data_IF_748771386127
#
_entry.id   IF_748771386127
#
_cell.length_a   1.000
_cell.length_b   1.000
_cell.length_c   1.000
_cell.angle_alpha   90.00
_cell.angle_beta   90.00
_cell.angle_gamma   90.00
#
_symmetry.space_group_name_H-M   'P 1'
#
loop_
_entity.id
_entity.type
_entity.pdbx_description
1 polymer ?
#
# COMPACT_ATOMS: atom_id res chain seq x y z
N UNK A 1 -2.01 -0.93 -10.50
CA UNK A 1 -0.73 -1.10 -11.19
C UNK A 1 -0.40 0.39 -10.38
N UNK A 2 0.85 0.70 -10.68
CA UNK A 2 1.52 1.57 -10.27
C UNK A 2 2.83 1.70 -10.51
N UNK A 3 4.16 3.00 -10.72
CA UNK A 3 4.84 2.88 -10.39
C UNK A 3 5.03 4.35 -9.75
N UNK A 4 6.80 4.44 -8.85
CA UNK A 4 7.34 5.22 -8.60
C UNK A 4 8.80 4.97 -8.56
N UNK A 5 9.49 6.46 -8.82
CA UNK A 5 10.76 6.25 -8.77
C UNK A 5 11.39 7.24 -7.67
N UNK A 6 12.30 6.56 -6.89
CA UNK A 6 13.05 7.23 -5.83
C UNK A 6 14.32 7.11 -6.44
N UNK A 7 15.95 8.35 -6.44
CA UNK A 7 17.22 7.94 -6.86
C UNK A 7 17.16 6.86 -7.51
N UNK A 8 18.10 5.82 -7.50
CA UNK A 8 18.71 4.42 -8.03
C UNK A 8 17.70 3.42 -8.08
N UNK A 9 16.50 3.43 -7.55
CA UNK A 9 15.26 2.75 -7.70
C UNK A 9 14.02 3.09 -8.38
N UNK A 10 13.81 1.76 -8.66
CA UNK A 10 11.54 1.85 -9.54
C UNK A 10 11.33 1.13 -8.73
N UNK A 11 10.21 1.36 -7.73
CA UNK A 11 9.24 0.46 -7.36
C UNK A 11 7.90 0.64 -8.14
N UNK A 12 7.64 -0.90 -8.37
CA UNK A 12 6.69 -1.40 -9.30
C UNK A 12 5.66 -2.44 -9.16
N UNK A 13 3.88 -2.12 -8.92
CA UNK A 13 3.40 -2.85 -8.78
C UNK A 13 2.45 -3.75 -9.63
N UNK A 14 2.67 -4.90 -9.86
CA UNK A 14 1.98 -5.75 -10.93
C UNK A 14 1.20 -6.66 -10.50
N UNK A 15 0.46 -7.42 -10.76
CA UNK A 15 -0.20 -9.31 -10.33
C UNK A 15 0.13 -9.07 -8.81
N UNK A 16 -0.50 -7.85 -8.26
CA UNK A 16 -0.48 -7.78 -6.70
C UNK A 16 0.96 -7.89 -6.01
N UNK A 17 2.16 -7.88 -6.64
CA UNK A 17 3.23 -7.57 -6.39
C UNK A 17 4.01 -6.37 -6.51
N UNK A 18 4.44 -6.05 -5.37
CA UNK A 18 5.46 -4.73 -5.14
C UNK A 18 7.00 -5.12 -5.51
N UNK A 19 7.54 -4.78 -6.70
CA UNK A 19 8.59 -4.72 -6.73
C UNK A 19 9.75 -3.65 -6.73
N UNK A 20 10.77 -4.04 -6.46
CA UNK A 20 12.47 -2.72 -6.61
C UNK A 20 13.13 -2.94 -7.55
N UNK A 21 13.23 -2.49 -8.98
CA UNK A 21 14.42 -2.74 -9.54
C UNK A 21 15.67 -1.61 -9.29
N UNK A 22 16.71 -1.66 -9.69
CA UNK A 22 17.53 -1.22 -10.03
C UNK A 22 16.92 -0.11 -11.37
N UNK A 23 17.17 1.33 -11.28
CA UNK A 23 16.84 2.66 -12.14
C UNK A 23 17.88 2.50 -13.56
N UNK A 24 18.71 1.91 -13.17
CA UNK A 24 20.05 2.25 -14.72
C UNK A 24 19.51 1.47 -15.13
N UNK A 25 19.78 0.03 -14.60
CA UNK A 25 19.80 -1.55 -14.91
C UNK A 25 18.64 -2.51 -15.52
N UNK A 26 17.58 -2.11 -14.45
CA UNK A 26 16.20 -2.44 -14.45
C UNK A 26 16.24 -3.99 -13.80
N UNK A 27 17.29 -4.62 -13.40
CA UNK A 27 17.48 -5.80 -12.28
C UNK A 27 16.48 -5.51 -11.45
N UNK A 28 15.93 -6.55 -10.65
CA UNK A 28 15.21 -7.04 -9.80
C UNK A 28 15.67 -7.42 -8.29
N UNK A 29 15.75 -5.78 -7.83
CA UNK A 29 16.65 -5.78 -6.08
C UNK A 29 15.79 -6.94 -5.53
N UNK A 30 14.30 -6.58 -5.36
CA UNK A 30 13.99 -7.50 -4.36
C UNK A 30 12.04 -7.54 -4.70
N UNK A 31 11.71 -8.21 -4.62
CA UNK A 31 9.64 -8.70 -4.60
C UNK A 31 9.36 -8.38 -3.16
N UNK A 32 7.72 -8.10 -3.08
CA UNK A 32 7.06 -7.84 -1.75
C UNK A 32 6.17 -8.30 -2.02
N UNK A 33 5.03 -9.68 -2.47
CA UNK A 33 3.81 -10.45 -2.24
C UNK A 33 3.55 -10.13 -1.51
N UNK A 34 1.95 -10.10 -1.13
CA UNK A 34 0.79 -10.77 -0.48
C UNK A 34 0.72 -12.26 -0.78
N UNK A 35 0.62 -12.63 0.88
CA UNK A 35 0.30 -14.52 0.87
C UNK A 35 -1.24 -14.58 -0.04
N UNK A 36 -1.77 -13.37 0.03
CA UNK A 36 -3.27 -13.45 -0.66
C UNK A 36 -3.33 -12.84 -2.17
N UNK A 37 -2.71 -13.54 -2.87
CA UNK A 37 -2.43 -13.24 -4.28
C UNK A 37 -3.41 -12.27 -5.50
N UNK A 38 -4.87 -12.53 -4.56
CA UNK A 38 -6.13 -12.10 -5.15
C UNK A 38 -6.42 -11.11 -5.51
N UNK A 39 -5.89 -10.21 -4.84
CA UNK A 39 -6.26 -8.71 -4.30
C UNK A 39 -5.35 -7.76 -4.62
N UNK A 40 -6.33 -6.52 -5.81
CA UNK A 40 -4.75 -5.78 -6.49
C UNK A 40 -4.27 -4.81 -5.12
N UNK A 41 -2.76 -4.59 -5.33
CA UNK A 41 -2.29 -3.73 -4.65
C UNK A 41 -2.40 -1.83 -5.46
N UNK A 42 -2.43 -1.27 -4.62
CA UNK A 42 -2.59 0.36 -5.09
C UNK A 42 -1.01 0.43 -5.60
N UNK A 43 -0.79 1.99 -5.97
CA UNK A 43 0.33 3.14 -6.39
C UNK A 43 1.11 3.33 -5.08
N UNK A 44 2.57 2.62 -5.02
CA UNK A 44 3.27 2.75 -4.69
C UNK A 44 4.12 4.24 -4.22
N UNK A 45 3.95 4.59 -3.15
CA UNK A 45 4.15 5.79 -2.53
C UNK A 45 5.62 5.73 -1.85
N UNK A 46 6.66 6.57 -2.31
CA UNK A 46 7.66 6.09 -1.61
C UNK A 46 8.18 7.20 -0.38
N UNK A 47 8.62 7.11 0.85
CA UNK A 47 9.05 7.77 1.69
C UNK A 47 10.42 7.54 2.23
N UNK A 48 11.07 8.06 2.97
CA UNK A 48 12.34 8.25 3.24
C UNK A 48 13.05 6.61 3.48
N UNK A 49 12.46 5.89 4.33
CA UNK A 49 12.73 4.51 4.40
C UNK A 49 11.91 3.36 3.92
N UNK A 50 10.90 3.88 3.39
CA UNK A 50 9.60 3.39 3.46
C UNK A 50 9.09 3.04 1.68
N UNK A 51 8.65 1.68 1.19
CA UNK A 51 7.21 2.19 0.44
C UNK A 51 6.33 1.40 1.18
N UNK A 52 4.87 2.00 0.75
CA UNK A 52 3.93 2.25 1.11
C UNK A 52 2.82 1.50 0.05
N UNK A 53 2.22 0.65 0.12
CA UNK A 53 1.17 0.18 -1.02
C UNK A 53 -0.26 0.36 -0.25
N UNK A 54 -1.58 0.54 -0.48
CA UNK A 54 -2.69 0.28 0.09
C UNK A 54 -2.96 -1.08 -1.15
N UNK A 55 -4.15 -1.64 0.23
CA UNK A 55 -5.24 -2.75 -0.79
C UNK A 55 -6.55 -2.53 0.10
N UNK A 56 -7.33 -2.99 -0.65
CA UNK A 56 -8.91 -3.18 0.09
C UNK A 56 -8.23 -4.64 0.23
N UNK A 57 -9.14 -5.14 1.63
CA UNK A 57 -8.62 -6.55 2.79
C UNK A 57 -10.28 -6.98 2.44
N UNK A 58 -10.04 -8.27 3.03
CA UNK A 58 -11.62 -9.49 2.81
C UNK A 58 -12.03 -9.36 3.85
N UNK A 59 -13.57 -8.97 3.53
CA UNK A 59 -14.99 -8.88 4.07
C UNK A 59 -14.92 -10.36 5.26
N UNK A 60 -14.23 -9.70 6.52
CA UNK A 60 -14.21 -11.12 7.75
C UNK A 60 -15.38 -10.19 8.70
N UNK A 61 -16.49 -10.68 8.56
CA UNK A 61 -17.87 -10.60 9.84
C UNK A 61 -17.78 -9.25 10.04
N UNK A 62 -17.07 -8.22 10.15
CA UNK A 62 -17.03 -7.23 10.38
C UNK A 62 -17.82 -5.73 9.34
N UNK A 63 -17.34 -6.25 8.08
CA UNK A 63 -17.59 -5.43 7.23
C UNK A 63 -15.90 -5.53 6.23
N UNK A 64 -16.27 -4.72 4.94
CA UNK A 64 -14.70 -4.68 4.38
C UNK A 64 -14.14 -3.25 5.03
N UNK A 65 -12.44 -3.59 4.51
CA UNK A 65 -11.91 -2.76 4.81
C UNK A 65 -10.41 -2.04 4.20
N UNK A 66 -9.79 -1.27 4.40
CA UNK A 66 -8.73 -0.90 3.77
C UNK A 66 -7.54 -1.01 4.56
N UNK A 67 -6.57 -1.47 3.73
CA UNK A 67 -5.03 -2.05 4.26
C UNK A 67 -4.12 -1.03 3.86
N UNK A 68 -3.13 -0.64 4.72
CA UNK A 68 -1.80 -0.31 4.10
C UNK A 68 -0.59 -1.07 4.78
N UNK A 69 0.33 -1.59 3.90
CA UNK A 69 1.91 -1.83 4.09
C UNK A 69 2.62 -1.21 3.90
N UNK A 70 4.02 -1.36 4.80
CA UNK A 70 4.86 -0.58 4.64
C UNK A 70 5.81 -1.54 4.24
N UNK A 71 6.83 -1.31 3.89
CA UNK A 71 7.97 -2.44 3.10
C UNK A 71 9.18 -1.28 3.66
N UNK A 72 10.65 -2.22 4.00
CA UNK A 72 11.44 -1.56 4.05
C UNK A 72 11.88 -1.32 2.51
N UNK A 73 12.42 -0.27 2.43
CA UNK A 73 12.72 -0.12 1.16
C UNK A 73 14.17 -0.28 0.44
N UNK A 74 14.82 -0.74 1.22
CA UNK A 74 15.98 -1.45 1.24
C UNK A 74 15.86 -3.15 0.69
N UNK A 75 15.16 -4.15 1.43
CA UNK A 75 14.93 -5.00 1.57
C UNK A 75 13.95 -5.52 1.02
N UNK A 76 13.44 -4.97 0.95
CA UNK A 76 11.18 -5.65 1.08
C UNK A 76 10.73 -6.78 1.64
N UNK A 77 11.35 -6.37 2.89
CA UNK A 77 10.55 -6.34 4.11
C UNK A 77 9.67 -5.49 4.72
N UNK A 78 8.46 -6.59 5.31
CA UNK A 78 7.05 -5.86 5.73
C UNK A 78 7.88 -5.86 6.95
N UNK A 79 7.62 -4.35 7.11
CA UNK A 79 7.71 -3.82 8.96
C UNK A 79 6.23 -3.33 9.40
N UNK A 80 5.23 -3.03 8.84
CA UNK A 80 4.05 -2.79 9.54
C UNK A 80 2.94 -2.93 8.58
N UNK A 81 2.02 -3.39 9.19
CA UNK A 81 0.38 -3.04 8.66
C UNK A 81 -0.56 -2.55 9.16
N UNK A 82 -1.13 -1.88 8.65
CA UNK A 82 -2.04 -1.06 9.46
C UNK A 82 -3.38 -1.31 8.76
N UNK A 83 -4.54 -1.62 9.27
CA UNK A 83 -5.94 -2.15 8.79
C UNK A 83 -7.36 -0.80 9.50
N UNK A 84 -7.91 -0.21 8.58
CA UNK A 84 -8.58 0.79 8.80
C UNK A 84 -9.67 -0.24 9.92
N UNK A 85 -10.77 0.57 10.30
CA UNK A 85 -11.90 0.27 11.04
C UNK A 85 -12.94 -0.30 9.42
N UNK A 86 -13.56 -1.43 10.09
CA UNK A 86 -14.68 -1.81 8.97
C UNK A 86 -15.73 -0.89 8.77
N UNK A 87 -16.50 -0.68 8.01
CA UNK A 87 -17.80 0.12 7.70
C UNK A 87 -18.85 -1.23 7.33
N UNK A 88 -20.18 -0.90 7.99
CA UNK A 88 -21.17 -1.10 7.39
C UNK A 88 -21.53 -1.25 5.96
N UNK A 89 -21.90 -2.90 5.55
CA UNK A 89 -21.82 -3.19 4.40
C UNK A 89 -23.20 -3.00 3.97
N UNK A 90 -23.52 -2.15 3.39
CA UNK A 90 -24.81 -1.93 2.54
C UNK A 90 -24.70 -2.27 0.74
N UNK A 91 -25.56 -2.98 0.41
CA UNK A 91 -25.33 -3.11 -1.22
C UNK A 91 -24.59 -1.51 -1.99
N UNK A 92 -24.49 -0.73 -1.51
CA UNK A 92 -23.98 0.59 -2.45
C UNK A 92 -22.97 0.89 -1.43
N UNK A 93 -22.42 0.34 -0.92
CA UNK A 93 -21.70 1.15 0.25
C UNK A 93 -20.22 0.90 -1.15
N UNK A 94 -19.32 2.07 -1.43
CA UNK A 94 -18.32 1.96 -1.76
C UNK A 94 -17.20 0.66 -1.54
N UNK A 95 -16.13 0.55 -2.25
CA UNK A 95 -14.80 -0.45 -1.79
C UNK A 95 -14.14 0.27 -0.59
N UNK A 96 -14.07 -0.08 0.23
CA UNK A 96 -12.92 0.56 0.85
C UNK A 96 -11.36 0.10 0.65
N UNK A 97 -11.25 0.38 -0.51
CA UNK A 97 -10.04 0.75 -1.09
C UNK A 97 -9.27 1.11 -0.65
N UNK A 98 -7.52 1.67 -0.01
CA UNK A 98 -7.31 2.65 -0.01
C UNK A 98 -5.93 3.02 -0.94
N UNK A 99 -6.20 2.21 -1.88
CA UNK A 99 -5.43 2.17 -2.90
C UNK A 99 -5.09 3.44 -3.84
N UNK A 100 -5.54 4.34 -3.92
CA UNK A 100 -5.50 5.78 -4.73
C UNK A 100 -5.13 6.63 -4.68
N UNK A 101 -4.98 7.49 -2.80
CA UNK A 101 -5.01 8.69 -2.20
C UNK A 101 -4.01 7.93 -1.12
N UNK A 102 -2.70 7.85 -1.10
CA UNK A 102 -1.63 7.72 -0.14
C UNK A 102 -0.75 9.26 -0.39
N UNK A 103 -0.68 9.82 0.64
CA UNK A 103 1.04 10.78 0.62
C UNK A 103 1.38 10.90 2.20
N UNK A 104 2.52 11.15 1.58
CA UNK A 104 3.61 10.96 2.71
C UNK A 104 4.33 12.47 3.06
N UNK A 105 4.70 12.62 4.64
CA UNK A 105 4.99 13.78 4.75
C UNK A 105 5.45 13.79 6.01
N UNK A 106 7.20 14.44 6.22
CA UNK A 106 7.54 14.60 7.74
C UNK A 106 7.42 12.72 8.45
N UNK A 107 7.28 11.87 8.19
CA UNK A 107 7.28 10.14 8.35
C UNK A 107 6.05 9.88 8.69
N UNK A 108 4.63 10.99 8.53
CA UNK A 108 3.66 10.60 8.63
C UNK A 108 2.80 10.59 7.22
N UNK A 109 2.12 8.97 7.10
CA UNK A 109 1.26 8.89 5.95
C UNK A 109 0.00 9.50 6.26
N UNK A 110 -0.41 9.89 5.03
CA UNK A 110 -1.84 10.21 5.17
C UNK A 110 -2.49 9.42 4.14
N UNK A 111 -3.95 8.78 3.86
CA UNK A 111 -4.95 8.51 3.04
C UNK A 111 -6.16 8.88 3.26
N UNK A 112 -6.94 8.31 2.61
CA UNK A 112 -8.54 8.62 2.82
C UNK A 112 -9.05 6.75 2.22
N UNK A 113 -10.11 6.50 2.70
CA UNK A 113 -10.73 5.30 2.56
C UNK A 113 -12.19 5.44 1.52
N UNK A 114 -12.19 4.89 1.00
CA UNK A 114 -14.01 5.43 0.24
C UNK A 114 -14.85 5.64 0.92
N UNK A 115 -15.20 5.38 2.23
CA UNK A 115 -16.35 5.44 3.00
C UNK A 115 -15.76 6.72 3.78
N UNK A 116 -15.16 7.09 3.19
CA UNK A 116 -14.75 9.01 3.59
C UNK A 116 -13.74 9.15 5.10
N UNK A 117 -13.25 8.15 5.52
CA UNK A 117 -12.26 8.42 6.20
C UNK A 117 -11.20 9.09 6.01
N UNK A 118 -10.60 9.87 7.30
CA UNK A 118 -9.13 10.57 6.88
C UNK A 118 -8.35 9.86 7.81
N UNK A 119 -6.88 9.13 7.30
CA UNK A 119 -6.46 8.39 8.70
C UNK A 119 -4.52 9.30 8.73
N UNK A 120 -4.12 9.20 10.01
CA UNK A 120 -2.38 10.01 9.87
C UNK A 120 -1.91 8.63 10.40
N UNK A 121 -1.16 8.09 10.07
CA UNK A 121 -0.12 7.05 10.84
C UNK A 121 1.24 7.37 10.49
N UNK A 122 1.65 7.48 11.98
CA UNK A 122 3.28 7.72 12.12
C UNK A 122 4.06 6.88 12.06
N UNK A 123 5.00 7.04 11.33
CA UNK A 123 6.39 6.14 12.03
C UNK A 123 7.14 6.49 13.46
N UNK A 124 6.81 5.10 13.94
CA UNK A 124 7.38 5.30 15.24
C UNK A 124 8.88 5.50 15.48
#
# INVERSE_FOLDING_TARGET
>A
TGIAVDGDRVYAVAGGTLSALGAETGETLWTAGSEETDRELGRPVVGRSRVYVGRADPVDGDGPRGAITAVDRESGDREWRFTTRGIEYDSDSPAVGTEEQIAVGDGTLYFTTGAGDLYAVTDG
#
